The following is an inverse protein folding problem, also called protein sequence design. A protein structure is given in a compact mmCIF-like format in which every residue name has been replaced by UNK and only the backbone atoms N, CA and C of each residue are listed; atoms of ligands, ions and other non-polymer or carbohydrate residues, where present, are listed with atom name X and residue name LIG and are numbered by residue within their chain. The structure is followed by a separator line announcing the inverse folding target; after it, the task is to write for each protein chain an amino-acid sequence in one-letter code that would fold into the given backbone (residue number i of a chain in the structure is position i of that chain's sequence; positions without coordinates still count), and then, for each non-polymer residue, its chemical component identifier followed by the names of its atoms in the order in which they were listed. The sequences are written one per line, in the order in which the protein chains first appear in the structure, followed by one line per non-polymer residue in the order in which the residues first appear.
data_IF_721936147036
#
_entry.id   IF_721936147036
#
_cell.length_a   1.000
_cell.length_b   1.000
_cell.length_c   1.000
_cell.angle_alpha   90.00
_cell.angle_beta   90.00
_cell.angle_gamma   90.00
#
_symmetry.space_group_name_H-M   'P 1'
#
loop_
_entity.id
_entity.type
_entity.pdbx_description
1 polymer ?
#
# COMPACT_ATOMS: atom_id res chain seq x y z
N UNK A 1 -16.45 16.55 -21.47
CA UNK A 1 -16.41 16.00 -19.86
C UNK A 1 -14.52 16.04 -20.37
N UNK A 2 -13.98 15.46 -21.56
CA UNK A 2 -12.55 15.36 -21.74
C UNK A 2 -11.62 16.65 -21.66
N UNK A 3 -11.90 18.08 -21.50
CA UNK A 3 -11.80 19.28 -21.54
C UNK A 3 -11.55 19.82 -20.32
N UNK A 4 -12.18 18.93 -19.36
CA UNK A 4 -11.96 19.50 -17.88
C UNK A 4 -10.76 18.65 -16.85
N UNK A 5 -10.78 17.38 -16.98
CA UNK A 5 -9.67 16.52 -17.40
C UNK A 5 -8.51 17.04 -17.69
N UNK A 6 -8.11 17.21 -18.68
CA UNK A 6 -7.03 17.84 -19.66
C UNK A 6 -6.82 19.26 -18.70
N UNK A 7 -7.13 19.87 -18.73
CA UNK A 7 -7.60 21.41 -18.21
C UNK A 7 -6.75 21.12 -16.62
N UNK A 8 -7.20 20.11 -15.82
CA UNK A 8 -6.87 20.04 -14.55
C UNK A 8 -5.35 19.27 -14.86
N UNK A 9 -5.06 18.22 -15.55
CA UNK A 9 -4.09 17.57 -15.73
C UNK A 9 -2.64 18.53 -16.42
N UNK A 10 -3.55 19.86 -17.31
CA UNK A 10 -2.27 20.48 -17.17
C UNK A 10 -1.98 21.69 -16.25
N UNK A 11 -2.51 21.44 -15.67
CA UNK A 11 -2.75 22.73 -14.20
C UNK A 11 -1.81 21.35 -12.75
N UNK A 12 -2.09 20.55 -12.88
CA UNK A 12 -1.26 19.42 -11.91
C UNK A 12 0.57 19.83 -12.11
N UNK A 13 0.93 20.76 -11.55
CA UNK A 13 2.16 21.33 -11.97
C UNK A 13 3.57 20.16 -12.19
N UNK A 14 3.61 19.73 -13.70
CA UNK A 14 5.06 19.82 -13.92
C UNK A 14 6.05 20.27 -13.78
N UNK A 15 6.55 21.54 -12.98
CA UNK A 15 7.31 22.24 -13.32
C UNK A 15 8.35 22.01 -12.19
N UNK A 16 8.46 21.09 -11.54
CA UNK A 16 9.43 20.12 -10.81
C UNK A 16 10.35 19.30 -12.04
N UNK A 17 9.31 18.23 -12.81
CA UNK A 17 9.92 17.64 -14.02
C UNK A 17 10.47 18.22 -15.18
N UNK A 18 9.64 19.39 -15.29
CA UNK A 18 10.52 20.08 -16.48
C UNK A 18 11.77 21.27 -16.43
N UNK A 19 11.38 21.38 -14.51
CA UNK A 19 12.95 21.97 -14.05
C UNK A 19 13.83 20.70 -14.27
N UNK A 20 13.66 19.59 -14.18
CA UNK A 20 14.77 18.69 -13.93
C UNK A 20 15.04 18.98 -15.69
N UNK A 21 14.30 18.94 -16.59
CA UNK A 21 14.59 18.68 -18.15
C UNK A 21 15.52 19.86 -18.13
N UNK A 22 15.06 21.01 -17.73
CA UNK A 22 15.98 22.39 -18.13
C UNK A 22 17.55 22.20 -18.03
N UNK A 23 17.42 21.34 -16.46
CA UNK A 23 18.69 21.39 -15.81
C UNK A 23 19.91 20.46 -16.64
N UNK A 24 19.12 19.57 -17.83
CA UNK A 24 19.57 18.77 -17.99
C UNK A 24 19.75 17.29 -18.18
N UNK A 25 18.34 16.67 -17.20
CA UNK A 25 18.49 15.73 -16.25
C UNK A 25 17.97 14.23 -17.42
N UNK A 26 18.40 13.23 -17.07
CA UNK A 26 17.53 12.26 -18.75
C UNK A 26 16.14 12.15 -17.66
N UNK A 27 15.15 11.76 -18.31
CA UNK A 27 14.03 10.95 -17.70
C UNK A 27 13.99 9.86 -16.85
N UNK A 28 15.17 9.18 -16.60
CA UNK A 28 15.41 8.07 -15.63
C UNK A 28 15.77 9.16 -14.46
N UNK A 29 16.75 10.00 -14.41
CA UNK A 29 16.97 10.80 -13.35
C UNK A 29 15.74 11.39 -12.70
N UNK A 30 15.07 12.04 -13.50
CA UNK A 30 13.51 12.57 -12.74
C UNK A 30 12.85 11.87 -12.43
N UNK A 31 12.28 10.44 -12.62
CA UNK A 31 11.92 9.62 -12.42
C UNK A 31 12.61 9.43 -10.72
N UNK A 32 13.67 9.06 -10.85
CA UNK A 32 14.38 8.21 -9.47
C UNK A 32 14.59 9.45 -8.67
N UNK A 33 14.52 10.91 -8.86
CA UNK A 33 14.88 12.08 -8.01
C UNK A 33 13.81 13.00 -7.51
N UNK A 34 13.12 13.08 -8.68
CA UNK A 34 11.87 14.16 -8.48
C UNK A 34 10.22 13.53 -8.17
N UNK A 35 10.49 12.90 -9.38
CA UNK A 35 8.37 11.97 -9.63
C UNK A 35 8.56 10.61 -8.51
N UNK A 36 9.56 10.02 -8.02
CA UNK A 36 9.37 9.12 -6.95
C UNK A 36 9.61 9.03 -5.51
N UNK A 37 10.45 10.36 -5.28
CA UNK A 37 10.20 10.49 -4.07
C UNK A 37 8.67 11.55 -3.68
N UNK A 38 8.38 12.47 -4.94
CA UNK A 38 6.97 12.91 -4.37
C UNK A 38 5.73 12.15 -4.50
N UNK A 39 6.24 10.84 -5.08
CA UNK A 39 5.13 9.83 -5.06
C UNK A 39 5.07 9.47 -3.46
N UNK A 40 5.81 9.28 -2.70
CA UNK A 40 6.54 7.86 -2.27
C UNK A 40 5.09 7.88 -1.27
N UNK A 41 4.65 8.66 -0.89
CA UNK A 41 3.71 8.89 0.61
C UNK A 41 2.47 7.66 0.25
N UNK A 42 1.79 8.75 -1.23
CA UNK A 42 0.93 7.75 -1.89
C UNK A 42 1.36 6.24 -2.38
N UNK A 43 2.36 5.84 -2.33
CA UNK A 43 2.70 4.40 -3.06
C UNK A 43 2.59 3.70 -1.42
N UNK A 44 3.22 4.18 -0.80
CA UNK A 44 3.30 3.41 1.11
C UNK A 44 1.90 3.04 1.37
N UNK A 45 0.84 4.45 1.20
CA UNK A 45 -0.16 4.13 1.09
C UNK A 45 -0.83 3.07 0.83
N UNK A 46 -1.05 3.09 -0.21
CA UNK A 46 -1.64 2.12 -1.38
C UNK A 46 -1.36 0.71 -0.99
N UNK A 47 0.70 0.51 -0.96
CA UNK A 47 1.15 -0.40 -0.63
C UNK A 47 0.44 -1.11 0.63
N UNK A 48 0.06 -0.59 2.33
CA UNK A 48 -0.69 -0.79 3.21
C UNK A 48 -1.97 -1.11 2.47
N UNK A 49 -2.51 -0.50 2.34
CA UNK A 49 -3.84 -1.17 2.03
C UNK A 49 -4.52 -1.89 0.72
N UNK A 50 -3.46 -2.33 0.31
CA UNK A 50 -3.45 -3.49 -0.96
C UNK A 50 -2.94 -4.52 0.05
N UNK A 51 -2.12 -4.61 1.33
CA UNK A 51 -1.36 -5.64 2.14
C UNK A 51 -3.13 -5.89 3.19
N UNK A 52 -3.69 -4.47 3.27
CA UNK A 52 -4.98 -4.75 3.99
C UNK A 52 -5.88 -5.66 3.38
N UNK A 53 -6.15 -5.52 1.90
CA UNK A 53 -7.06 -5.77 1.41
C UNK A 53 -6.76 -7.67 1.26
N UNK A 54 -5.48 -7.79 0.83
CA UNK A 54 -4.84 -8.95 0.60
C UNK A 54 -5.41 -10.43 1.55
N UNK A 55 -5.49 -9.95 2.66
CA UNK A 55 -6.53 -11.15 4.24
C UNK A 55 -7.95 -10.80 4.00
N UNK A 56 -8.22 -9.72 3.25
CA UNK A 56 -9.76 -9.93 3.38
C UNK A 56 -10.66 -10.44 2.49
N UNK A 57 -9.63 -10.91 1.63
CA UNK A 57 -10.25 -11.98 0.17
C UNK A 57 -10.29 -13.01 0.33
N UNK A 58 -11.07 -13.45 1.73
CA UNK A 58 -10.46 -15.05 2.15
C UNK A 58 -11.50 -16.06 0.84
N UNK A 59 -12.61 -15.25 0.47
CA UNK A 59 -14.07 -15.79 -0.40
C UNK A 59 -13.11 -16.26 -1.78
N UNK A 60 -12.84 -15.11 -2.01
CA UNK A 60 -12.20 -15.50 -3.72
C UNK A 60 -11.15 -16.58 -3.35
N UNK A 61 -10.58 -16.31 -2.14
CA UNK A 61 -9.28 -17.10 -2.17
C UNK A 61 -9.78 -18.66 -1.96
N UNK A 62 -10.81 -19.09 -1.16
CA UNK A 62 -11.04 -20.49 -0.93
C UNK A 62 -11.73 -21.23 -2.45
N UNK A 63 -12.12 -20.39 -3.37
CA UNK A 63 -12.98 -20.52 -4.58
C UNK A 63 -11.64 -20.66 -5.88
N UNK A 64 -10.32 -19.98 -5.79
CA UNK A 64 -9.53 -20.15 -6.45
C UNK A 64 -8.32 -20.67 -6.18
N UNK A 65 -7.98 -20.85 -4.83
CA UNK A 65 -6.77 -21.81 -4.21
C UNK A 65 -7.06 -23.40 -4.39
N UNK A 66 -6.30 -23.98 -4.81
CA UNK A 66 -6.15 -25.69 -5.11
C UNK A 66 -6.19 -25.97 -4.13
N UNK A 67 -6.73 -27.48 -3.76
CA UNK A 67 -6.64 -28.26 -2.73
C UNK A 67 -5.70 -28.31 -1.54
N UNK A 68 -4.64 -27.78 -2.11
CA UNK A 68 -3.56 -28.40 -1.19
C UNK A 68 -2.80 -27.08 -0.82
N UNK A 69 -3.85 -25.92 -1.29
CA UNK A 69 -2.51 -24.46 -0.65
C UNK A 69 -3.55 -24.15 0.65
N UNK A 70 -2.90 -23.75 1.42
CA UNK A 70 -3.75 -23.37 2.87
C UNK A 70 -2.65 -22.15 3.28
N UNK A 71 -3.58 -20.67 2.88
CA UNK A 71 -2.96 -19.76 3.29
C UNK A 71 -3.81 -19.20 5.11
N UNK A 72 -3.16 -18.39 5.74
CA UNK A 72 -3.65 -18.30 6.85
C UNK A 72 -4.74 -18.10 7.15
N UNK A 73 -5.03 -16.81 6.35
CA UNK A 73 -6.83 -16.83 7.00
C UNK A 73 -7.55 -17.98 6.33
N UNK A 74 -7.25 -18.80 5.31
CA UNK A 74 -8.27 -20.02 5.12
C UNK A 74 -8.10 -20.94 6.43
N UNK A 75 -6.39 -21.21 6.87
CA UNK A 75 -6.48 -22.09 7.99
C UNK A 75 -7.22 -20.90 9.32
N UNK A 76 -7.07 -20.18 9.38
CA UNK A 76 -7.82 -19.62 10.62
C UNK A 76 -9.02 -19.93 10.49
N UNK A 77 -9.99 -19.59 9.06
CA UNK A 77 -11.54 -19.64 9.14
C UNK A 77 -11.86 -21.36 9.12
N UNK A 78 -10.98 -22.28 8.25
CA UNK A 78 -10.99 -23.74 8.71
C UNK A 78 -11.14 -23.96 10.17
N UNK A 79 -10.54 -23.59 11.12
CA UNK A 79 -10.35 -24.08 12.62
C UNK A 79 -11.29 -23.17 13.53
N UNK A 80 -11.94 -21.93 13.01
CA UNK A 80 -12.59 -21.35 14.06
C UNK A 80 -13.35 -21.73 14.70
N UNK A 81 -14.17 -22.67 14.42
CA UNK A 81 -15.04 -23.31 15.14
C UNK A 81 -15.07 -24.68 16.05
N UNK A 82 -13.32 -24.48 16.20
CA UNK A 82 -12.57 -25.85 16.66
C UNK A 82 -12.19 -25.54 18.20
N UNK A 83 -12.79 -25.91 19.47
CA UNK A 83 -12.77 -25.50 20.50
C UNK A 83 -11.23 -25.71 21.08
N UNK A 84 -10.77 -27.08 20.81
CA UNK A 84 -9.50 -27.06 21.18
C UNK A 84 -8.43 -26.25 20.43
N UNK A 85 -8.59 -25.33 19.16
CA UNK A 85 -7.81 -24.74 18.60
C UNK A 85 -7.83 -23.34 18.73
N UNK A 86 -8.74 -22.80 19.52
CA UNK A 86 -8.95 -21.55 20.01
C UNK A 86 -7.78 -21.02 20.41
N UNK A 87 -7.09 -21.39 21.58
CA UNK A 87 -6.04 -20.65 21.87
C UNK A 87 -5.15 -20.54 20.71
N UNK A 88 -4.85 -21.61 19.78
CA UNK A 88 -3.89 -21.31 18.58
C UNK A 88 -3.96 -19.97 18.34
N UNK A 89 -5.01 -20.11 17.86
CA UNK A 89 -5.77 -18.81 16.86
C UNK A 89 -6.15 -18.11 17.68
N UNK A 90 -6.39 -17.31 18.27
CA UNK A 90 -6.36 -16.23 19.28
C UNK A 90 -4.43 -15.65 19.44
N UNK A 91 -3.89 -16.60 19.56
CA UNK A 91 -2.29 -15.90 19.47
C UNK A 91 -2.04 -15.92 17.96
N UNK A 92 -1.68 -17.10 17.20
CA UNK A 92 -1.71 -16.22 15.53
C UNK A 92 -2.26 -14.88 15.73
N UNK A 93 -3.81 -14.94 15.70
CA UNK A 93 -4.10 -12.95 14.99
C UNK A 93 -3.96 -12.04 16.12
N UNK A 94 -3.11 -12.38 17.24
CA UNK A 94 -2.51 -11.06 17.81
C UNK A 94 -1.32 -11.09 17.30
N UNK A 95 -0.66 -11.93 17.00
CA UNK A 95 0.94 -11.84 16.03
C UNK A 95 0.41 -10.81 14.84
N UNK A 96 -0.47 -11.75 14.15
CA UNK A 96 -0.53 -10.82 12.96
C UNK A 96 -1.35 -9.84 13.06
N UNK A 97 -1.86 -9.04 14.51
CA UNK A 97 -2.75 -7.54 14.49
C UNK A 97 -1.36 -6.94 14.67
N UNK A 98 -0.54 -7.84 15.78
CA UNK A 98 1.10 -6.92 15.96
C UNK A 98 1.80 -6.20 14.49
N UNK A 99 2.28 -7.70 13.47
CA UNK A 99 2.85 -7.12 12.79
C UNK A 99 2.06 -6.40 11.12
N UNK A 100 0.79 -6.70 11.75
CA UNK A 100 0.14 -5.65 10.71
C UNK A 100 0.24 -3.80 11.17
N UNK A 101 0.49 -3.20 12.41
CA UNK A 101 0.67 -2.38 12.88
C UNK A 101 2.20 -2.37 12.36
N UNK A 102 3.42 -2.85 12.16
CA UNK A 102 4.85 -2.36 11.43
C UNK A 102 4.73 -1.35 10.36
N UNK A 103 4.26 -2.09 9.38
CA UNK A 103 3.53 -0.98 7.98
C UNK A 103 2.93 0.05 7.94
N UNK A 104 1.90 0.12 9.16
CA UNK A 104 1.52 1.47 9.30
C UNK A 104 2.61 2.60 10.07
N UNK A 105 3.49 1.74 10.91
CA UNK A 105 3.75 2.63 12.21
C UNK A 105 4.93 3.03 11.29
N UNK A 106 5.62 2.02 9.86
CA UNK A 106 6.81 2.51 9.48
C UNK A 106 6.27 3.56 8.47
N UNK A 107 5.33 3.68 7.90
CA UNK A 107 4.51 4.93 6.62
C UNK A 107 3.99 5.89 7.67
N UNK A 108 3.99 6.10 8.37
CA UNK A 108 3.82 7.18 9.50
C UNK A 108 5.27 7.74 10.03
N UNK A 109 6.53 6.88 10.18
CA UNK A 109 7.38 7.07 9.80
C UNK A 109 8.36 7.70 8.74
N UNK A 110 7.93 7.44 7.29
CA UNK A 110 8.22 7.53 6.12
C UNK A 110 7.40 9.07 5.47
N UNK A 111 6.20 8.97 6.16
CA UNK A 111 5.46 10.07 5.80
C UNK A 111 5.12 11.44 6.71
N UNK A 112 6.33 11.55 7.85
CA UNK A 112 6.40 12.55 8.56
C UNK A 112 7.27 13.13 7.57
N UNK A 113 6.98 13.90 6.72
CA UNK A 113 6.66 15.41 6.25
C UNK A 113 6.06 15.15 4.79
N UNK A 114 4.99 15.54 4.99
CA UNK A 114 4.31 16.44 3.73
C UNK A 114 5.06 17.92 3.79
N UNK A 115 6.11 18.23 2.88
CA UNK A 115 6.35 19.65 2.36
C UNK A 115 5.79 20.62 1.55
N UNK A 116 4.86 20.88 2.45
CA UNK A 116 3.86 21.99 2.18
C UNK A 116 2.61 21.79 3.42
N UNK A 117 2.80 21.80 4.71
CA UNK A 117 2.03 22.87 5.58
C UNK A 117 2.86 24.23 6.28
N UNK A 118 3.42 24.52 5.24
CA UNK A 118 3.89 25.79 5.48
C UNK A 118 3.39 27.06 4.23
N UNK A 119 2.39 27.52 4.19
CA UNK A 119 1.78 28.76 3.81
C UNK A 119 2.85 29.49 3.53
#
# INVERSE_FOLDING_TARGET
MFNNTQARLRRLGRSLEDASADLGASTWQTFRFVTLPMMRGALVAGAILAFALSFDEIVVTTFTAGPTVQTLPIWIFGNLFRPNQAPVINVVAAALTIAAIIPVWLAQRIGGDPAGTRI
#
